data_IF_759377257249
#
_entry.id   IF_759377257249
#
_cell.length_a   1.000
_cell.length_b   1.000
_cell.length_c   1.000
_cell.angle_alpha   90.00
_cell.angle_beta   90.00
_cell.angle_gamma   90.00
#
_symmetry.space_group_name_H-M   'P 1'
#
loop_
_entity.id
_entity.type
_entity.pdbx_description
1 polymer ?
#
# COMPACT_ATOMS: atom_id res chain seq x y z
N UNK A 1 31.14 -11.27 -7.10
CA UNK A 1 32.29 -11.93 -6.23
C UNK A 1 31.66 -12.11 -4.95
N UNK A 2 31.31 -13.57 -4.90
CA UNK A 2 30.19 -14.04 -3.55
C UNK A 2 30.94 -13.62 -2.49
N UNK A 3 29.61 -12.80 -1.68
CA UNK A 3 29.95 -12.49 0.03
C UNK A 3 30.10 -13.92 0.39
N UNK A 4 31.93 -14.35 0.97
CA UNK A 4 31.73 -15.03 1.93
C UNK A 4 30.87 -15.43 2.97
N UNK A 5 29.71 -15.87 2.84
CA UNK A 5 28.70 -16.13 3.80
C UNK A 5 28.91 -16.73 5.00
N UNK A 6 28.09 -16.25 6.21
CA UNK A 6 28.34 -16.72 7.23
C UNK A 6 27.88 -18.69 7.15
N UNK A 7 29.00 -19.35 6.64
CA UNK A 7 29.03 -21.14 6.13
C UNK A 7 29.89 -21.79 7.04
N UNK A 8 29.39 -22.62 7.81
CA UNK A 8 30.16 -23.59 8.28
C UNK A 8 29.49 -24.95 8.43
N UNK A 9 30.77 -26.05 8.03
CA UNK A 9 30.16 -27.33 7.99
C UNK A 9 29.33 -27.02 6.55
N UNK A 10 29.46 -26.98 5.59
CA UNK A 10 28.38 -26.81 4.63
C UNK A 10 27.07 -25.87 4.40
N UNK A 11 26.62 -25.42 5.53
CA UNK A 11 25.60 -24.93 6.04
C UNK A 11 25.85 -23.59 5.76
N UNK A 12 24.62 -23.11 5.97
CA UNK A 12 24.74 -21.23 5.35
C UNK A 12 23.57 -21.08 6.42
N UNK A 13 24.17 -19.61 7.19
CA UNK A 13 23.47 -19.13 8.79
C UNK A 13 22.50 -17.67 7.85
N UNK A 14 21.68 -17.77 8.49
CA UNK A 14 21.05 -16.06 8.01
C UNK A 14 21.19 -15.13 8.88
N UNK A 15 22.20 -15.61 10.29
CA UNK A 15 22.63 -14.38 11.45
C UNK A 15 24.01 -14.86 12.04
N UNK A 16 24.66 -13.93 12.19
CA UNK A 16 26.08 -14.06 12.74
C UNK A 16 25.34 -14.82 14.42
N UNK A 17 24.63 -14.52 14.94
CA UNK A 17 24.07 -15.62 16.16
C UNK A 17 24.36 -17.05 16.11
N UNK A 18 23.47 -17.16 15.36
CA UNK A 18 22.99 -18.98 14.52
C UNK A 18 24.59 -19.33 14.35
N UNK A 19 25.33 -18.65 13.14
CA UNK A 19 26.39 -18.85 12.88
C UNK A 19 27.41 -19.15 14.24
N UNK A 20 27.88 -18.11 14.90
CA UNK A 20 28.69 -18.36 16.23
C UNK A 20 28.48 -19.50 17.08
N UNK A 21 27.09 -19.93 17.12
CA UNK A 21 26.58 -21.21 17.97
C UNK A 21 27.02 -22.59 17.13
N UNK A 22 26.67 -22.28 15.91
CA UNK A 22 27.24 -23.49 15.06
C UNK A 22 28.41 -23.60 14.96
N UNK A 23 29.43 -22.32 15.05
CA UNK A 23 30.94 -22.39 14.89
C UNK A 23 31.59 -23.34 16.25
N UNK A 24 30.65 -23.02 17.18
CA UNK A 24 31.39 -23.50 18.50
C UNK A 24 31.00 -25.00 18.86
N UNK A 25 29.61 -25.46 18.60
CA UNK A 25 29.05 -26.50 18.28
C UNK A 25 30.01 -27.47 17.38
N UNK A 26 30.09 -27.16 16.05
CA UNK A 26 31.11 -27.58 15.32
C UNK A 26 33.07 -27.79 15.90
N UNK A 27 33.77 -27.03 16.30
CA UNK A 27 34.64 -27.01 17.34
C UNK A 27 34.46 -28.12 18.37
N UNK A 28 33.49 -28.16 19.01
CA UNK A 28 33.12 -29.19 19.87
C UNK A 28 32.68 -30.84 19.40
N UNK A 29 32.00 -30.88 18.13
CA UNK A 29 32.02 -31.99 17.84
C UNK A 29 33.22 -32.81 17.00
N UNK A 30 34.38 -32.03 16.77
CA UNK A 30 35.57 -32.18 15.78
C UNK A 30 36.22 -32.62 17.50
N UNK A 31 36.09 -31.44 18.44
CA UNK A 31 37.20 -31.97 19.31
C UNK A 31 36.35 -33.54 20.32
N UNK A 32 34.99 -34.18 20.21
CA UNK A 32 34.74 -35.28 20.12
C UNK A 32 35.02 -36.46 19.74
N UNK A 33 34.90 -36.29 18.02
CA UNK A 33 35.39 -37.09 17.13
C UNK A 33 37.20 -37.38 17.84
N UNK A 34 38.02 -36.55 18.45
CA UNK A 34 39.50 -36.38 18.48
C UNK A 34 39.36 -37.57 20.20
N UNK A 35 38.62 -37.29 20.60
CA UNK A 35 38.60 -37.93 21.72
C UNK A 35 37.83 -39.57 22.25
N UNK A 36 36.78 -39.50 21.63
CA UNK A 36 36.02 -40.76 21.77
C UNK A 36 35.84 -41.51 20.45
N UNK A 37 35.57 -43.09 21.04
CA UNK A 37 35.97 -43.89 19.51
C UNK A 37 34.10 -44.15 19.29
N UNK A 38 33.45 -43.21 18.07
CA UNK A 38 32.00 -43.22 17.76
C UNK A 38 31.80 -44.18 16.81
N UNK A 39 32.83 -45.16 16.82
CA UNK A 39 32.94 -46.64 15.93
C UNK A 39 32.18 -47.54 16.89
N UNK A 40 32.30 -47.48 17.67
CA UNK A 40 31.91 -48.47 18.77
C UNK A 40 30.23 -47.79 19.41
N UNK A 41 29.51 -49.00 18.96
CA UNK A 41 27.83 -48.94 19.48
C UNK A 41 27.81 -48.69 20.96
N UNK A 42 28.37 -48.60 21.70
CA UNK A 42 28.22 -48.65 23.06
C UNK A 42 28.72 -47.48 23.53
N UNK A 43 29.73 -46.96 22.72
CA UNK A 43 30.35 -45.42 23.16
C UNK A 43 29.50 -44.50 22.95
N UNK A 44 29.26 -44.78 21.24
CA UNK A 44 28.53 -43.65 20.81
C UNK A 44 26.64 -43.93 21.69
N UNK A 45 26.12 -44.48 21.98
CA UNK A 45 24.61 -45.05 23.04
C UNK A 45 25.11 -44.62 23.97
N UNK A 46 26.26 -44.27 24.62
CA UNK A 46 26.04 -43.38 25.92
C UNK A 46 26.61 -41.93 25.75
N UNK A 47 27.38 -41.55 24.81
CA UNK A 47 27.07 -40.04 24.66
C UNK A 47 26.15 -39.83 23.64
N UNK A 48 25.19 -40.53 23.07
CA UNK A 48 24.34 -39.90 22.25
C UNK A 48 22.73 -39.65 23.75
N UNK A 49 23.20 -40.37 24.83
CA UNK A 49 21.94 -40.47 26.11
C UNK A 49 22.12 -39.22 26.48
N UNK A 50 23.64 -39.36 27.04
CA UNK A 50 24.15 -37.58 27.74
C UNK A 50 24.32 -36.32 26.87
N UNK A 51 24.00 -36.61 25.58
CA UNK A 51 23.86 -35.16 24.56
C UNK A 51 22.69 -34.71 24.35
N UNK A 52 21.58 -35.87 24.40
CA UNK A 52 19.90 -35.93 24.93
C UNK A 52 19.64 -34.75 25.72
N UNK A 53 19.76 -35.68 26.84
CA UNK A 53 19.48 -35.31 28.13
C UNK A 53 20.37 -34.20 28.63
N UNK A 54 21.03 -33.56 28.13
CA UNK A 54 21.37 -32.22 28.33
C UNK A 54 21.49 -31.15 27.49
N UNK A 55 21.08 -31.19 26.53
CA UNK A 55 20.28 -30.66 25.08
C UNK A 55 21.91 -29.77 24.93
N UNK A 56 22.70 -30.68 25.02
CA UNK A 56 24.27 -30.31 24.42
C UNK A 56 23.99 -29.16 23.24
N UNK A 57 23.62 -29.56 22.37
CA UNK A 57 23.48 -29.20 20.95
C UNK A 57 21.88 -28.59 20.22
N UNK A 58 21.84 -27.63 19.87
CA UNK A 58 20.53 -26.68 18.90
C UNK A 58 20.89 -26.31 17.67
N UNK A 59 21.98 -26.51 17.29
CA UNK A 59 22.21 -25.88 15.93
C UNK A 59 21.89 -26.90 14.77
N UNK A 60 21.55 -26.99 13.22
CA UNK A 60 21.73 -28.18 12.44
C UNK A 60 22.67 -28.20 12.42
N UNK A 61 23.94 -28.06 12.72
CA UNK A 61 25.25 -29.28 12.79
C UNK A 61 25.16 -30.32 13.78
N UNK A 62 24.52 -29.95 15.05
CA UNK A 62 24.39 -30.22 16.75
C UNK A 62 23.53 -31.65 16.18
N UNK A 63 22.45 -31.10 15.39
CA UNK A 63 21.69 -32.32 15.35
C UNK A 63 21.85 -33.37 14.32
N UNK A 64 22.82 -32.76 13.34
CA UNK A 64 23.44 -33.50 12.36
C UNK A 64 24.49 -34.70 12.87
N UNK A 65 25.03 -34.43 13.88
CA UNK A 65 25.90 -35.60 14.68
C UNK A 65 25.10 -36.16 15.14
N UNK A 66 24.22 -35.91 16.27
CA UNK A 66 23.09 -36.66 17.19
C UNK A 66 22.82 -37.65 15.89
N UNK A 67 22.18 -37.32 14.93
CA UNK A 67 21.88 -38.43 13.57
C UNK A 67 22.98 -39.09 13.52
N UNK A 68 23.95 -38.95 13.27
CA UNK A 68 25.30 -39.66 12.68
C UNK A 68 25.17 -40.92 13.80
N UNK A 69 25.70 -40.34 15.31
CA UNK A 69 25.30 -41.08 16.49
C UNK A 69 24.23 -42.41 16.50
N UNK A 70 22.67 -41.31 16.29
CA UNK A 70 21.67 -42.76 16.54
C UNK A 70 22.09 -43.66 15.20
N UNK A 71 22.88 -43.16 14.27
CA UNK A 71 23.00 -44.11 12.57
C UNK A 71 24.07 -45.43 13.20
N UNK A 72 24.75 -45.51 13.81
CA UNK A 72 26.20 -46.03 14.30
C UNK A 72 24.84 -46.89 15.45
N UNK A 73 24.26 -46.31 16.51
CA UNK A 73 24.00 -47.18 17.36
C UNK A 73 22.81 -48.54 16.63
N UNK A 74 22.22 -47.85 15.57
CA UNK A 74 21.40 -48.28 14.89
C UNK A 74 21.66 -49.50 13.98
N UNK A 75 22.86 -49.24 13.64
CA UNK A 75 23.43 -50.44 12.56
C UNK A 75 23.87 -51.13 13.13
N UNK A 76 24.21 -51.53 14.11
CA UNK A 76 25.06 -52.43 15.43
C UNK A 76 24.17 -52.66 15.83
N UNK A 77 22.68 -52.65 16.02
CA UNK A 77 21.29 -53.72 16.44
C UNK A 77 21.46 -53.74 17.76
N UNK A 78 22.45 -52.83 18.76
CA UNK A 78 22.40 -52.90 20.19
C UNK A 78 20.87 -52.59 20.36
N UNK A 79 20.30 -51.91 19.93
CA UNK A 79 18.59 -50.98 20.27
C UNK A 79 17.83 -50.66 19.06
N UNK A 80 16.50 -50.90 18.93
CA UNK A 80 16.22 -50.65 18.07
C UNK A 80 15.63 -48.84 18.05
N UNK A 81 15.13 -48.49 16.33
CA UNK A 81 14.71 -47.33 16.57
C UNK A 81 13.10 -46.87 17.03
N UNK A 82 12.53 -47.49 17.96
CA UNK A 82 11.42 -47.80 18.63
C UNK A 82 11.96 -47.22 20.32
N UNK A 83 13.17 -47.69 20.16
CA UNK A 83 13.65 -47.90 21.99
C UNK A 83 14.64 -46.59 22.14
N UNK A 84 14.72 -46.09 21.08
CA UNK A 84 15.76 -44.62 21.58
C UNK A 84 15.10 -43.41 21.45
N UNK A 85 15.37 -43.06 22.47
CA UNK A 85 14.67 -41.64 22.66
C UNK A 85 15.18 -40.77 20.73
N UNK A 86 14.23 -39.80 20.50
CA UNK A 86 14.07 -39.23 19.66
C UNK A 86 14.77 -37.82 19.67
N UNK A 87 15.57 -37.32 18.65
CA UNK A 87 16.04 -35.78 18.99
C UNK A 87 15.01 -34.74 18.90
N UNK A 88 14.53 -34.11 19.70
CA UNK A 88 13.88 -33.04 20.32
C UNK A 88 14.32 -31.68 19.26
N UNK A 89 13.81 -31.57 18.31
CA UNK A 89 13.75 -30.54 17.38
C UNK A 89 12.79 -29.23 17.80
N UNK A 90 13.29 -28.25 18.62
CA UNK A 90 12.37 -27.22 19.12
C UNK A 90 11.85 -26.36 18.23
N UNK A 91 10.49 -26.57 17.65
CA UNK A 91 9.55 -25.81 16.65
C UNK A 91 10.57 -24.09 16.77
N UNK A 92 11.03 -24.36 15.36
CA UNK A 92 11.36 -23.23 14.84
C UNK A 92 10.17 -22.04 15.12
N UNK A 93 10.54 -20.66 15.54
CA UNK A 93 9.41 -19.55 15.69
C UNK A 93 9.39 -18.69 14.25
N UNK A 94 8.64 -20.10 13.33
CA UNK A 94 8.23 -19.66 11.97
C UNK A 94 8.41 -18.01 12.06
N UNK A 95 9.47 -16.91 12.17
CA UNK A 95 9.15 -15.54 11.82
C UNK A 95 8.15 -15.29 10.70
N UNK A 96 6.94 -15.31 11.06
CA UNK A 96 6.34 -15.69 10.42
C UNK A 96 5.83 -14.63 9.17
N UNK A 97 6.64 -15.51 7.94
CA UNK A 97 6.71 -14.06 6.77
C UNK A 97 5.39 -13.81 6.30
N UNK A 98 3.98 -14.30 6.96
CA UNK A 98 2.73 -14.20 7.56
C UNK A 98 2.61 -12.55 8.22
N UNK A 99 3.20 -12.87 9.18
CA UNK A 99 3.04 -11.75 10.17
C UNK A 99 3.86 -10.57 9.91
N UNK A 100 4.99 -10.64 9.49
CA UNK A 100 5.59 -9.31 8.48
C UNK A 100 5.07 -8.64 7.87
N UNK A 101 4.34 -9.73 6.60
CA UNK A 101 4.00 -9.43 5.28
C UNK A 101 2.32 -8.47 5.46
N UNK A 102 1.67 -9.15 6.71
CA UNK A 102 0.57 -8.94 7.29
C UNK A 102 0.73 -7.26 7.87
N UNK A 103 1.47 -7.56 8.83
CA UNK A 103 2.08 -5.98 9.09
C UNK A 103 2.92 -4.49 7.86
N UNK A 104 3.41 -5.03 6.99
CA UNK A 104 3.85 -4.29 5.87
C UNK A 104 2.71 -4.00 5.41
N UNK A 105 1.28 -5.12 4.39
CA UNK A 105 0.15 -4.73 3.95
C UNK A 105 -0.70 -3.89 4.70
N UNK A 106 -0.93 -4.02 6.34
CA UNK A 106 -1.32 -2.85 6.80
C UNK A 106 -0.99 -1.70 6.94
N UNK A 107 0.81 -1.31 7.35
CA UNK A 107 1.14 0.00 6.99
C UNK A 107 1.17 0.35 5.50
N UNK A 108 1.31 -0.43 4.12
CA UNK A 108 1.18 0.11 2.74
C UNK A 108 -0.35 0.60 2.65
N UNK A 109 -1.80 0.22 3.68
CA UNK A 109 -3.06 -0.23 3.44
C UNK A 109 -3.00 1.10 4.19
N UNK A 110 -3.14 1.68 5.27
CA UNK A 110 -2.70 3.14 6.40
C UNK A 110 -2.79 4.28 5.52
N UNK A 111 -1.24 3.56 4.87
CA UNK A 111 -0.54 5.29 3.40
C UNK A 111 -1.22 5.31 2.53
N UNK A 112 -1.79 4.19 1.92
CA UNK A 112 -2.64 4.05 1.09
C UNK A 112 -4.33 4.94 1.31
N UNK A 113 -4.73 4.60 2.55
CA UNK A 113 -6.33 5.02 2.52
C UNK A 113 -6.25 6.72 2.91
N UNK A 114 -4.87 7.53 3.24
CA UNK A 114 -4.72 8.72 3.58
C UNK A 114 -4.89 9.50 1.97
N UNK A 115 -3.76 8.64 0.85
CA UNK A 115 -3.66 8.88 -0.35
C UNK A 115 -4.96 9.21 -0.74
N UNK A 116 -5.50 8.40 -0.72
CA UNK A 116 -7.52 7.84 -1.30
C UNK A 116 -8.72 8.88 -0.55
N UNK A 117 -8.05 9.27 0.59
CA UNK A 117 -9.10 10.26 1.41
C UNK A 117 -8.56 11.89 0.28
N UNK A 118 -7.31 11.84 0.51
CA UNK A 118 -7.19 13.38 -0.24
C UNK A 118 -7.49 13.41 -1.40
N UNK A 119 -7.87 12.21 -2.49
CA UNK A 119 -8.11 12.70 -3.77
C UNK A 119 -9.61 12.63 -3.81
N UNK A 120 -10.27 12.27 -2.95
CA UNK A 120 -11.61 11.94 -2.90
C UNK A 120 -12.38 13.81 -2.15
N UNK A 121 -11.89 13.81 -1.60
CA UNK A 121 -11.89 15.35 -1.65
C UNK A 121 -11.59 16.48 -1.96
N UNK A 122 -10.41 16.42 -3.27
CA UNK A 122 -10.08 17.36 -4.43
C UNK A 122 -11.02 17.30 -5.53
N UNK A 123 -11.06 15.66 -5.81
CA UNK A 123 -12.34 15.41 -6.59
C UNK A 123 -14.01 16.17 -6.09
N UNK A 124 -14.07 15.93 -4.81
CA UNK A 124 -15.95 16.72 -4.67
C UNK A 124 -15.37 18.39 -4.45
N UNK A 125 -14.41 19.04 -4.07
CA UNK A 125 -14.34 19.86 -4.53
C UNK A 125 -14.36 20.98 -6.12
N UNK A 126 -13.68 19.89 -7.18
CA UNK A 126 -13.77 20.12 -8.17
C UNK A 126 -15.26 20.09 -8.88
N UNK A 127 -15.66 19.21 -8.40
CA UNK A 127 -17.41 18.76 -8.67
C UNK A 127 -18.13 20.02 -8.58
N UNK A 128 -17.54 20.88 -7.03
CA UNK A 128 -18.57 21.81 -6.55
C UNK A 128 -18.03 23.03 -7.42
N UNK A 129 -16.74 23.16 -7.79
CA UNK A 129 -16.28 24.40 -8.92
C UNK A 129 -17.59 24.32 -9.90
N UNK A 130 -17.27 23.55 -10.49
CA UNK A 130 -18.07 22.73 -12.27
C UNK A 130 -19.90 23.44 -12.00
N UNK A 131 -20.51 23.08 -10.48
CA UNK A 131 -21.64 23.09 -10.36
C UNK A 131 -21.90 24.61 -10.27
N UNK A 132 -20.76 25.71 -9.55
CA UNK A 132 -20.55 26.72 -9.36
C UNK A 132 -20.92 27.57 -10.60
N UNK A 133 -19.82 27.01 -11.59
CA UNK A 133 -19.52 27.61 -12.85
C UNK A 133 -20.93 27.42 -13.75
N UNK A 134 -21.45 26.39 -13.45
CA UNK A 134 -23.29 26.17 -14.60
C UNK A 134 -24.25 26.93 -13.80
N UNK A 135 -24.19 26.80 -12.08
CA UNK A 135 -25.13 27.57 -11.55
C UNK A 135 -25.21 29.19 -12.40
N UNK A 136 -23.85 29.74 -11.94
CA UNK A 136 -23.96 31.30 -12.68
C UNK A 136 -23.99 31.65 -14.19
N UNK A 137 -23.98 30.25 -15.00
CA UNK A 137 -24.63 30.14 -16.50
C UNK A 137 -25.49 30.61 -16.53
N UNK A 138 -26.71 29.58 -15.76
CA UNK A 138 -27.58 29.98 -15.98
C UNK A 138 -28.76 30.27 -15.66
N UNK A 139 -27.80 31.13 -14.20
CA UNK A 139 -28.86 32.48 -13.85
C UNK A 139 -28.61 33.79 -14.75
N UNK A 140 -27.49 34.13 -15.05
CA UNK A 140 -26.83 35.17 -15.95
C UNK A 140 -27.52 35.34 -17.20
N UNK A 141 -27.87 34.74 -17.69
CA UNK A 141 -28.41 34.66 -19.25
C UNK A 141 -29.87 35.45 -19.27
N UNK A 142 -30.56 35.15 -17.92
CA UNK A 142 -32.09 35.78 -18.34
C UNK A 142 -32.19 36.75 -17.97
N UNK A 143 -31.62 37.48 -16.58
CA UNK A 143 -31.91 38.51 -16.30
C UNK A 143 -31.57 40.07 -17.06
N UNK A 144 -29.75 39.80 -17.17
CA UNK A 144 -29.69 40.93 -18.07
C UNK A 144 -30.04 41.25 -19.07
N UNK A 145 -30.04 39.89 -20.13
CA UNK A 145 -30.52 40.02 -21.87
C UNK A 145 -31.58 39.90 -21.86
N UNK A 146 -33.36 40.25 -20.91
CA UNK A 146 -34.55 40.74 -20.89
C UNK A 146 -34.67 42.06 -20.85
N UNK A 147 -33.55 42.62 -19.59
CA UNK A 147 -33.90 43.78 -19.35
C UNK A 147 -33.18 44.75 -20.52
N UNK A 148 -32.37 44.50 -21.40
CA UNK A 148 -31.49 45.12 -22.63
C UNK A 148 -32.71 45.03 -23.66
N UNK A 149 -33.51 43.64 -24.16
CA UNK A 149 -34.54 43.43 -24.55
C UNK A 149 -35.96 44.43 -24.77
N UNK A 150 -36.55 44.89 -23.49
CA UNK A 150 -37.66 45.48 -22.84
C UNK A 150 -36.98 46.82 -23.05
N UNK A 151 -35.52 47.49 -22.84
CA UNK A 151 -35.52 48.69 -23.24
C UNK A 151 -35.23 49.48 -24.24
N UNK A 152 -34.46 48.65 -25.22
CA UNK A 152 -34.50 48.46 -26.88
C UNK A 152 -36.00 48.87 -26.86
N UNK A 153 -37.45 47.99 -26.91
CA UNK A 153 -38.30 47.92 -27.40
C UNK A 153 -39.17 49.23 -26.86
N UNK A 154 -38.76 49.80 -25.56
CA UNK A 154 -39.40 50.35 -24.63
C UNK A 154 -38.79 52.70 -25.52
N UNK A 155 -37.43 52.46 -26.23
CA UNK A 155 -37.01 52.95 -26.70
C UNK A 155 -37.53 53.46 -28.36
N UNK A 156 -38.15 52.29 -28.68
CA UNK A 156 -38.81 52.02 -30.59
C UNK A 156 -40.07 53.14 -29.98
N UNK A 157 -40.94 52.25 -28.95
CA UNK A 157 -41.91 52.76 -28.61
C UNK A 157 -42.26 54.70 -28.62
N UNK A 158 -41.67 55.11 -27.46
CA UNK A 158 -40.94 56.54 -27.27
C UNK A 158 -40.60 57.10 -28.85
N UNK A 159 -40.10 56.64 -29.70
CA UNK A 159 -39.45 57.69 -30.48
C UNK A 159 -40.49 57.37 -31.67
N UNK A 160 -41.67 56.57 -31.64
CA UNK A 160 -43.14 55.99 -32.55
C UNK A 160 -43.96 57.39 -31.98
N UNK A 161 -43.67 57.58 -31.04
CA UNK A 161 -44.86 58.81 -30.15
C UNK A 161 -44.62 59.95 -30.74
N UNK A 162 -43.22 59.92 -30.21
CA UNK A 162 -42.47 61.53 -30.25
C UNK A 162 -42.59 61.81 -32.51
N UNK A 163 -42.43 60.85 -33.35
CA UNK A 163 -42.73 60.71 -34.28
C UNK A 163 -44.27 61.11 -34.47
N UNK A 164 -45.10 60.33 -33.91
CA UNK A 164 -46.43 60.77 -34.23
C UNK A 164 -46.89 62.23 -34.08
N UNK A 165 -46.36 62.74 -32.45
CA UNK A 165 -46.44 64.15 -32.67
C UNK A 165 -45.87 65.09 -33.22
N UNK A 166 -44.61 64.47 -34.14
CA UNK A 166 -43.87 65.85 -35.05
C UNK A 166 -44.78 66.40 -36.26
N UNK A 167 -45.49 64.51 -36.39
CA UNK A 167 -46.50 64.31 -37.40
C UNK A 167 -47.46 65.67 -37.56
N UNK A 168 -48.54 64.92 -35.64
CA UNK A 168 -49.24 66.06 -36.01
C UNK A 168 -49.37 67.50 -35.96
N UNK A 169 -48.05 67.84 -35.18
CA UNK A 169 -47.79 68.94 -35.17
C UNK A 169 -47.45 69.46 -36.56
N UNK A 170 -47.01 69.30 -37.36
CA UNK A 170 -47.01 69.85 -38.87
C UNK A 170 -48.00 69.79 -39.93
N UNK A 171 -48.73 68.63 -39.82
CA UNK A 171 -50.20 68.92 -40.52
C UNK A 171 -50.54 69.65 -39.97
N UNK A 172 -51.02 70.61 -38.25
CA UNK A 172 -51.25 70.99 -37.95
C UNK A 172 -50.92 72.69 -38.54
N UNK A 173 -49.78 72.66 -38.78
CA UNK A 173 -49.27 73.87 -39.17
C UNK A 173 -49.27 73.95 -40.80
N UNK A 174 -49.33 72.75 -41.58
CA UNK A 174 -49.59 72.95 -43.13
C UNK A 174 -51.14 72.90 -42.97
N UNK A 175 -51.85 72.46 -42.37
CA UNK A 175 -53.56 73.22 -42.24
C UNK A 175 -53.98 75.09 -42.26
N UNK A 176 -52.99 75.25 -41.11
CA UNK A 176 -52.81 76.55 -40.89
C UNK A 176 -52.36 76.88 -41.98
N UNK A 177 -51.90 77.08 -42.62
CA UNK A 177 -50.97 77.91 -43.75
C UNK A 177 -51.73 77.82 -45.11
N UNK A 178 -52.37 76.44 -45.10
CA UNK A 178 -52.96 76.21 -46.48
C UNK A 178 -54.38 76.78 -46.29
N UNK A 179 -54.73 77.07 -44.79
CA UNK A 179 -56.13 77.45 -44.57
C UNK A 179 -55.73 79.28 -44.46
N UNK A 180 -54.50 80.03 -44.36
CA UNK A 180 -54.09 81.20 -45.10
C UNK A 180 -53.81 81.61 -46.54
N UNK A 181 -53.11 80.99 -47.24
CA UNK A 181 -53.25 80.44 -48.49
C UNK A 181 -54.20 80.81 -49.74
N UNK A 182 -55.54 79.73 -48.93
CA UNK A 182 -56.97 80.18 -49.66
C UNK A 182 -57.89 81.52 -49.26
N UNK A 183 -57.20 82.68 -48.39
CA UNK A 183 -58.18 83.52 -47.90
C UNK A 183 -57.42 85.05 -48.89
N UNK A 184 -56.06 84.60 -49.17
CA UNK A 184 -55.85 86.12 -50.51
C UNK A 184 -55.98 85.66 -51.92
#
# INVERSE_FOLDING_TARGET
MREKGLIIGGYLFSTNKDYNEAKEEYESIHFLHSKADLTDARTALKLYIKLIENRTFHTIIGYTFLKELQGTILNSGIVKEEDIDGIYIPAQETYNADILSLEKYKLLTEKQKYRIRKTRIINIFLLITILGMLIIAVFTDKSVYADFENKIVNRYSTWEEELNNREQELIQREKALDGMNTLE
#
